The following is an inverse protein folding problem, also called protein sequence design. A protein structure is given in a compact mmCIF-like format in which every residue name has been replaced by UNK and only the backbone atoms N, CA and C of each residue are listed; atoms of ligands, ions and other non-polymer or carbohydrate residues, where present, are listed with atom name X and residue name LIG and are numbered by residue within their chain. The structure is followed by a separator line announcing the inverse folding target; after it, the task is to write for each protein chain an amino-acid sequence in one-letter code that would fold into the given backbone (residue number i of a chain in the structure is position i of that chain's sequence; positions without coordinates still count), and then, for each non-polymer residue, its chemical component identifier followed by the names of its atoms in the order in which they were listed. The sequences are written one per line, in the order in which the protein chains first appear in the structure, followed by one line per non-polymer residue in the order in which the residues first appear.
data_IF_134127716832
#
_entry.id   IF_134127716832
#
_cell.length_a   1.000
_cell.length_b   1.000
_cell.length_c   1.000
_cell.angle_alpha   90.00
_cell.angle_beta   90.00
_cell.angle_gamma   90.00
#
_symmetry.space_group_name_H-M   'P 1'
#
loop_
_entity.id
_entity.type
_entity.pdbx_description
1 polymer ?
#
# COMPACT_ATOMS: atom_id res chain seq x y z
N UNK A 1 -0.15 10.03 -9.24
CA UNK A 1 -0.32 8.94 -10.17
C UNK A 1 0.81 8.33 -10.73
N UNK A 2 2.07 8.38 -10.07
CA UNK A 2 3.27 7.61 -10.50
C UNK A 2 3.45 6.20 -9.40
N UNK A 3 3.18 6.66 -8.36
CA UNK A 3 3.01 5.17 -7.19
C UNK A 3 2.32 3.81 -7.67
N UNK A 4 1.16 4.65 -8.34
CA UNK A 4 0.22 2.97 -8.78
C UNK A 4 1.29 2.63 -9.74
N UNK A 5 1.57 2.92 -10.77
CA UNK A 5 2.40 2.54 -11.94
C UNK A 5 3.64 1.49 -11.17
N UNK A 6 3.99 1.84 -10.33
CA UNK A 6 5.38 1.31 -9.38
C UNK A 6 5.01 0.01 -9.03
N UNK A 7 3.46 0.37 -7.75
CA UNK A 7 3.10 -0.53 -7.15
C UNK A 7 2.19 -1.78 -7.91
N UNK A 8 1.79 -1.38 -9.17
CA UNK A 8 1.62 -2.61 -10.22
C UNK A 8 2.94 -3.23 -10.47
N UNK A 9 3.72 -2.51 -11.07
CA UNK A 9 5.08 -3.00 -11.69
C UNK A 9 5.73 -4.25 -10.56
N UNK A 10 5.76 -3.54 -9.63
CA UNK A 10 6.22 -4.56 -8.13
C UNK A 10 5.80 -6.06 -7.93
N UNK A 11 4.06 -5.52 -7.97
CA UNK A 11 3.29 -6.96 -7.80
C UNK A 11 3.21 -7.69 -9.04
N UNK A 12 3.16 -6.96 -10.00
CA UNK A 12 2.82 -7.80 -11.45
C UNK A 12 4.37 -8.60 -11.74
N UNK A 13 5.74 -7.93 -11.26
CA UNK A 13 6.97 -9.40 -12.17
C UNK A 13 7.09 -10.09 -11.51
N UNK A 14 6.74 -9.94 -9.76
CA UNK A 14 7.30 -11.62 -9.13
C UNK A 14 6.04 -12.64 -10.11
N UNK A 15 4.92 -12.25 -10.43
CA UNK A 15 3.57 -12.89 -10.83
C UNK A 15 4.02 -13.67 -12.07
N UNK A 16 4.24 -12.91 -13.19
CA UNK A 16 4.66 -12.81 -14.50
C UNK A 16 6.04 -14.00 -14.34
N UNK A 17 6.70 -13.68 -13.67
CA UNK A 17 8.27 -14.67 -14.07
C UNK A 17 7.90 -16.52 -13.42
N UNK A 18 7.09 -16.21 -12.60
CA UNK A 18 6.69 -17.77 -11.60
C UNK A 18 5.90 -18.06 -13.11
N UNK A 19 4.73 -17.36 -13.54
CA UNK A 19 4.17 -17.90 -14.24
C UNK A 19 4.74 -18.75 -15.71
N UNK A 20 5.56 -17.84 -15.97
CA UNK A 20 6.50 -18.15 -17.19
C UNK A 20 7.44 -19.87 -16.79
N UNK A 21 7.94 -19.53 -15.50
CA UNK A 21 8.96 -20.44 -14.81
C UNK A 21 7.93 -21.88 -14.81
N UNK A 22 6.20 -21.92 -14.19
CA UNK A 22 5.65 -23.05 -14.32
C UNK A 22 5.34 -23.12 -15.71
N UNK A 23 4.92 -22.04 -16.71
CA UNK A 23 4.48 -22.78 -18.23
C UNK A 23 5.57 -23.31 -18.41
N UNK A 24 6.67 -23.04 -18.41
CA UNK A 24 7.76 -24.03 -19.15
C UNK A 24 8.36 -24.98 -18.68
N UNK A 25 8.36 -25.28 -17.24
CA UNK A 25 8.06 -27.15 -16.76
C UNK A 25 6.97 -28.18 -17.06
N UNK A 26 7.00 -28.96 -18.07
CA UNK A 26 6.74 -30.00 -18.30
C UNK A 26 7.48 -31.11 -17.94
N UNK A 27 7.17 -31.54 -16.54
CA UNK A 27 7.90 -32.95 -15.96
C UNK A 27 7.29 -33.92 -16.55
N UNK A 28 7.72 -34.31 -17.48
CA UNK A 28 7.17 -36.11 -17.90
C UNK A 28 7.57 -37.35 -17.36
N UNK A 29 8.75 -36.71 -16.23
CA UNK A 29 9.14 -38.24 -15.64
C UNK A 29 8.74 -38.31 -13.99
N UNK A 30 8.33 -39.23 -13.64
CA UNK A 30 7.33 -39.95 -12.16
C UNK A 30 8.35 -40.07 -11.31
N UNK A 31 9.90 -39.60 -11.41
CA UNK A 31 11.11 -40.09 -10.63
C UNK A 31 11.87 -38.79 -10.63
N UNK A 32 11.02 -37.35 -11.30
CA UNK A 32 11.45 -36.54 -10.89
C UNK A 32 11.75 -35.71 -9.46
N UNK A 33 12.24 -35.37 -8.60
CA UNK A 33 12.34 -35.31 -7.21
C UNK A 33 12.51 -33.69 -7.32
N UNK A 34 11.06 -33.26 -7.68
CA UNK A 34 10.89 -31.48 -7.90
C UNK A 34 11.66 -30.75 -6.97
N UNK A 35 12.79 -29.70 -7.90
CA UNK A 35 13.24 -29.07 -6.87
C UNK A 35 12.02 -28.03 -6.54
N UNK A 36 11.35 -27.53 -6.81
CA UNK A 36 10.07 -26.78 -6.47
C UNK A 36 9.57 -26.87 -5.14
N UNK A 37 9.74 -27.89 -4.77
CA UNK A 37 9.07 -28.06 -3.28
C UNK A 37 10.26 -27.70 -2.20
N UNK A 38 11.67 -27.01 -2.40
CA UNK A 38 12.75 -26.84 -1.86
C UNK A 38 12.33 -24.69 -1.89
N UNK A 39 11.37 -24.28 -2.78
CA UNK A 39 11.72 -22.58 -2.82
C UNK A 39 10.45 -22.24 -2.17
N UNK A 40 10.54 -21.23 -1.39
CA UNK A 40 9.49 -20.65 -0.68
C UNK A 40 9.23 -19.43 -1.67
N UNK A 41 9.12 -19.95 -3.55
CA UNK A 41 9.19 -18.78 -3.83
C UNK A 41 7.33 -18.18 -3.75
N UNK A 42 6.26 -19.06 -3.95
CA UNK A 42 5.44 -19.12 -3.32
C UNK A 42 5.03 -17.73 -1.98
N UNK A 43 5.96 -18.43 -1.03
CA UNK A 43 5.84 -17.72 0.64
C UNK A 43 6.79 -16.34 0.57
N UNK A 44 7.69 -15.93 -0.20
CA UNK A 44 8.15 -15.08 -0.88
C UNK A 44 7.02 -14.02 -1.67
N UNK A 45 6.58 -14.61 -2.64
CA UNK A 45 5.38 -13.74 -3.02
C UNK A 45 4.24 -13.24 -2.18
N UNK A 46 3.42 -14.09 -1.67
CA UNK A 46 2.71 -14.15 -0.71
C UNK A 46 3.02 -12.82 0.92
N UNK A 47 4.21 -13.37 1.05
CA UNK A 47 5.23 -12.17 1.91
C UNK A 47 5.11 -10.80 1.41
N UNK A 48 5.71 -10.84 -0.12
CA UNK A 48 5.50 -9.32 -0.54
C UNK A 48 4.68 -8.42 -0.58
N UNK A 49 3.44 -9.14 -1.25
CA UNK A 49 2.13 -8.90 -1.40
C UNK A 49 1.80 -8.71 0.29
N UNK A 50 1.69 -9.11 1.38
CA UNK A 50 1.55 -8.46 2.35
C UNK A 50 2.17 -7.76 3.16
N UNK A 51 3.17 -7.42 2.78
CA UNK A 51 4.80 -5.76 3.08
C UNK A 51 3.65 -4.77 2.68
N UNK A 52 3.72 -5.12 1.03
CA UNK A 52 2.95 -3.96 0.15
C UNK A 52 1.89 -3.22 0.34
N UNK A 53 0.72 -4.49 0.84
CA UNK A 53 -0.66 -3.89 1.60
C UNK A 53 -0.70 -3.07 2.88
N UNK A 54 0.35 -3.71 3.39
CA UNK A 54 0.73 -3.12 5.20
C UNK A 54 0.89 -2.04 4.94
N UNK A 55 2.39 -1.62 3.97
CA UNK A 55 2.40 -0.62 3.40
C UNK A 55 1.77 0.54 2.98
N UNK A 56 0.82 0.03 2.17
CA UNK A 56 -0.18 1.03 1.62
C UNK A 56 -1.26 1.38 2.52
N UNK A 57 -1.50 0.45 3.52
CA UNK A 57 -2.70 0.54 4.68
C UNK A 57 -2.19 1.50 5.38
N UNK A 58 -0.55 1.61 5.75
CA UNK A 58 -0.14 2.73 7.09
C UNK A 58 -0.42 3.97 6.25
N UNK A 59 0.29 4.16 5.04
CA UNK A 59 0.20 5.39 4.68
C UNK A 59 -1.24 5.77 4.40
N UNK A 60 -2.22 5.07 3.86
CA UNK A 60 -3.56 6.00 4.01
C UNK A 60 -4.33 6.37 5.14
N UNK A 61 -3.87 5.45 6.55
CA UNK A 61 -4.12 6.02 8.00
C UNK A 61 -3.51 7.29 7.90
N UNK A 62 -1.88 7.46 7.57
CA UNK A 62 -1.32 8.81 7.73
C UNK A 62 -2.12 9.91 7.35
N UNK A 63 -2.17 9.63 6.07
CA UNK A 63 -3.05 10.54 4.97
C UNK A 63 -4.11 11.17 5.60
N UNK A 64 -5.23 10.10 6.37
CA UNK A 64 -6.24 10.43 6.79
C UNK A 64 -5.99 11.19 8.13
N UNK A 65 -5.31 10.86 9.28
CA UNK A 65 -4.78 12.08 10.06
C UNK A 65 -4.33 13.04 9.59
N UNK A 66 -3.43 13.05 8.58
CA UNK A 66 -2.69 14.46 8.26
C UNK A 66 -3.82 15.54 7.80
N UNK A 67 -4.67 14.91 7.14
CA UNK A 67 -5.87 15.50 6.32
C UNK A 67 -6.58 16.02 7.68
N UNK A 68 -7.02 15.59 8.59
CA UNK A 68 -7.78 15.39 9.86
C UNK A 68 -7.06 16.58 10.36
N UNK A 69 -5.88 16.64 10.74
CA UNK A 69 -5.33 17.89 12.04
C UNK A 69 -5.12 18.87 11.28
N UNK A 70 -5.18 18.83 9.38
CA UNK A 70 -5.11 20.26 8.95
C UNK A 70 -6.29 20.75 8.73
N UNK A 71 -7.78 20.19 8.74
CA UNK A 71 -8.79 20.83 8.49
C UNK A 71 -9.33 21.43 10.55
N UNK A 72 -8.83 20.17 11.08
CA UNK A 72 -8.95 20.59 12.69
C UNK A 72 -8.49 22.13 12.97
N UNK A 73 -7.36 22.43 12.56
CA UNK A 73 -6.51 23.62 12.91
C UNK A 73 -7.50 24.46 11.74
N UNK A 74 -7.62 24.49 10.23
CA UNK A 74 -8.38 25.58 9.83
C UNK A 74 -9.95 25.93 10.65
N UNK A 75 -9.90 24.74 11.04
CA UNK A 75 -11.59 25.27 12.15
C UNK A 75 -11.63 26.13 13.12
N UNK A 76 -10.25 25.46 13.94
CA UNK A 76 -10.32 26.29 15.32
C UNK A 76 -9.52 27.97 14.80
N UNK A 77 -8.72 28.13 14.28
CA UNK A 77 -8.45 29.41 13.94
C UNK A 77 -9.76 30.31 13.17
N UNK A 78 -11.07 29.33 12.29
CA UNK A 78 -11.84 30.44 12.09
C UNK A 78 -12.84 30.87 13.00
N UNK A 79 -12.98 29.96 14.10
CA UNK A 79 -13.64 30.06 15.59
C UNK A 79 -13.06 31.06 16.60
N UNK A 80 -11.96 30.66 16.42
CA UNK A 80 -11.40 32.22 17.30
C UNK A 80 -11.17 33.84 16.33
N UNK A 81 -10.98 33.79 15.53
CA UNK A 81 -11.34 35.00 14.70
C UNK A 81 -12.70 35.53 14.39
N UNK A 82 -14.12 34.38 14.67
CA UNK A 82 -15.22 34.89 14.68
C UNK A 82 -15.07 35.31 16.20
N UNK A 83 -14.67 34.68 17.42
CA UNK A 83 -15.01 35.15 18.57
C UNK A 83 -14.14 36.32 18.66
N UNK A 84 -12.94 36.63 17.86
CA UNK A 84 -12.30 37.91 18.26
C UNK A 84 -13.25 38.87 17.33
N UNK A 85 -13.50 39.07 16.28
CA UNK A 85 -14.92 40.03 15.82
C UNK A 85 -15.91 40.07 16.53
N UNK A 86 -16.68 39.50 17.24
CA UNK A 86 -18.06 39.37 18.18
C UNK A 86 -17.24 40.33 19.01
N UNK A 87 -16.39 40.07 19.71
CA UNK A 87 -15.86 40.73 20.80
C UNK A 87 -15.60 42.25 20.76
N UNK A 88 -15.38 42.58 19.66
CA UNK A 88 -14.59 43.55 18.56
C UNK A 88 -16.06 44.85 18.81
N UNK A 89 -17.54 44.20 18.50
CA UNK A 89 -18.96 44.99 18.69
C UNK A 89 -19.43 45.68 19.56
N UNK A 90 -18.96 46.94 19.67
CA UNK A 90 -19.26 47.37 20.84
C UNK A 90 -21.29 47.37 20.83
N UNK A 91 -21.84 47.34 21.78
CA UNK A 91 -23.24 46.94 22.53
C UNK A 91 -23.84 48.50 22.02
#
# INVERSE_FOLDING_TARGET
RFSSGLAATLLLWPVITEQIHLSRKVHLDANYACPTAKTGLLGGGAFLSLDSCLFWLVALMLADNAREDHFDEDKTERIAFEEAYDASIPL
#
